data_IF_280699786022
#
_entry.id   IF_280699786022
#
_cell.length_a   1.000
_cell.length_b   1.000
_cell.length_c   1.000
_cell.angle_alpha   90.00
_cell.angle_beta   90.00
_cell.angle_gamma   90.00
#
_symmetry.space_group_name_H-M   'P 1'
#
loop_
_entity.id
_entity.type
_entity.pdbx_description
1 polymer ?
#
# COMPACT_ATOMS: atom_id res chain seq x y z
N UNK A 1 14.28 10.37 -9.16
CA UNK A 1 13.13 10.73 -8.14
C UNK A 1 13.74 10.75 -6.55
N UNK A 2 13.06 11.47 -5.60
CA UNK A 2 13.46 11.48 -4.34
C UNK A 2 12.25 11.24 -3.13
N UNK A 3 12.37 11.13 -2.03
CA UNK A 3 11.47 10.80 -0.87
C UNK A 3 10.10 11.50 -1.18
N UNK A 4 10.73 13.16 -0.85
CA UNK A 4 9.75 13.89 -0.88
C UNK A 4 8.97 13.72 -2.53
N UNK A 5 9.10 13.94 -3.49
CA UNK A 5 8.49 13.71 -5.04
C UNK A 5 7.96 12.65 -4.39
N UNK A 6 8.25 11.05 -4.18
CA UNK A 6 7.50 10.48 -4.09
C UNK A 6 5.99 10.25 -2.99
N UNK A 7 6.09 11.01 -2.38
CA UNK A 7 5.34 11.29 -1.27
C UNK A 7 4.57 11.86 -1.59
N UNK A 8 4.64 12.87 -2.55
CA UNK A 8 3.79 14.10 -2.62
C UNK A 8 3.28 13.06 -3.96
N UNK A 9 3.80 12.54 -4.69
CA UNK A 9 2.74 11.57 -5.83
C UNK A 9 1.84 10.41 -5.06
N UNK A 10 2.29 10.17 -4.13
CA UNK A 10 1.35 8.93 -3.35
C UNK A 10 0.28 10.26 -3.20
N UNK A 11 0.69 11.63 -2.09
CA UNK A 11 -0.47 12.29 -1.51
C UNK A 11 -1.17 12.75 -3.28
N UNK A 12 -0.79 12.85 -3.86
CA UNK A 12 -1.88 13.23 -5.38
C UNK A 12 -2.50 12.33 -5.98
N UNK A 13 -2.43 11.27 -5.90
CA UNK A 13 -2.92 10.12 -6.35
C UNK A 13 -3.66 9.47 -4.84
N UNK A 14 -3.82 10.23 -3.91
CA UNK A 14 -4.92 9.64 -2.87
C UNK A 14 -5.74 10.16 -2.99
N UNK A 15 -5.70 12.00 -2.75
CA UNK A 15 -6.52 13.08 -2.52
C UNK A 15 -7.17 13.17 -4.17
N UNK A 16 -6.91 12.73 -5.38
CA UNK A 16 -7.54 12.32 -6.52
C UNK A 16 -9.05 11.47 -6.20
N UNK A 17 -8.22 10.33 -5.41
CA UNK A 17 -9.83 9.04 -5.35
C UNK A 17 -10.48 9.67 -4.08
N UNK A 18 -9.72 10.57 -3.20
CA UNK A 18 -10.32 10.85 -1.73
C UNK A 18 -10.33 12.46 -1.79
N UNK A 19 -11.42 13.27 -2.48
CA UNK A 19 -11.81 14.89 -2.45
C UNK A 19 -11.51 15.12 -0.73
N UNK A 20 -12.10 14.67 -0.03
CA UNK A 20 -12.64 14.88 1.43
C UNK A 20 -11.14 14.83 2.54
N UNK A 21 -10.49 14.04 2.05
CA UNK A 21 -8.88 13.87 2.91
C UNK A 21 -8.13 15.27 2.54
N UNK A 22 -8.58 15.49 0.90
CA UNK A 22 -7.70 17.16 0.57
C UNK A 22 -8.67 18.25 1.32
N UNK A 23 -9.74 18.17 1.34
CA UNK A 23 -10.38 19.34 1.86
C UNK A 23 -9.97 19.69 3.05
N UNK A 24 -10.22 18.80 4.39
CA UNK A 24 -9.40 18.19 5.63
C UNK A 24 -8.51 18.83 5.55
N UNK A 25 -7.52 18.43 4.71
CA UNK A 25 -5.98 19.16 5.25
C UNK A 25 -6.11 20.76 4.06
N UNK A 26 -6.56 20.78 3.22
CA UNK A 26 -6.67 22.37 2.84
C UNK A 26 -7.97 23.41 4.35
N UNK A 27 -8.79 22.69 4.79
CA UNK A 27 -9.23 23.53 5.77
C UNK A 27 -8.13 23.49 7.51
N UNK A 28 -7.37 22.46 7.52
CA UNK A 28 -6.41 22.73 8.28
C UNK A 28 -5.16 23.63 8.17
N UNK A 29 -4.59 23.75 6.90
CA UNK A 29 -3.59 24.51 6.21
C UNK A 29 -4.42 26.07 6.93
N UNK A 30 -5.69 26.24 6.16
CA UNK A 30 -5.93 27.47 6.63
C UNK A 30 -5.91 28.11 7.40
N UNK A 31 -6.41 27.06 8.77
CA UNK A 31 -6.10 27.58 10.08
C UNK A 31 -4.98 27.90 10.31
N UNK A 32 -3.78 27.77 9.53
CA UNK A 32 -2.40 28.02 9.94
C UNK A 32 -1.54 26.68 10.61
N UNK A 33 -2.16 25.54 10.44
CA UNK A 33 -1.77 24.44 11.11
C UNK A 33 -1.05 23.87 10.30
N UNK A 34 -0.04 23.24 10.54
CA UNK A 34 1.16 22.30 9.92
C UNK A 34 0.63 20.88 9.94
N UNK A 35 0.18 20.28 9.21
CA UNK A 35 -0.31 18.68 8.99
C UNK A 35 1.01 17.90 8.68
N UNK A 36 1.44 17.26 9.59
CA UNK A 36 2.06 16.03 9.23
C UNK A 36 1.86 14.57 9.52
N UNK A 37 1.64 14.30 8.50
CA UNK A 37 1.09 12.75 8.68
C UNK A 37 2.08 11.82 9.63
N UNK A 38 1.08 10.98 10.17
CA UNK A 38 2.03 10.20 11.79
C UNK A 38 2.44 8.49 10.46
N UNK A 39 1.65 8.26 9.64
CA UNK A 39 2.12 6.94 8.82
C UNK A 39 1.00 6.95 7.15
N UNK A 40 1.45 6.36 6.55
CA UNK A 40 0.62 6.14 5.10
C UNK A 40 0.42 4.30 5.07
N UNK A 41 -0.51 3.85 5.12
CA UNK A 41 -0.87 2.39 5.05
C UNK A 41 -0.78 2.07 3.18
N UNK A 42 -0.31 0.85 3.39
CA UNK A 42 -0.39 -0.03 2.20
C UNK A 42 -0.44 -1.47 2.18
N UNK A 43 -1.64 -1.74 1.12
CA UNK A 43 -1.77 -3.44 1.30
C UNK A 43 -1.67 -4.23 -0.27
N UNK A 44 -1.25 -5.14 -0.19
CA UNK A 44 -0.78 -6.11 -0.92
C UNK A 44 -1.17 -7.73 -0.43
N UNK A 45 -0.58 -8.81 -1.34
CA UNK A 45 -1.06 -10.07 -1.19
C UNK A 45 0.62 -11.07 -1.07
N UNK A 46 0.35 -11.60 0.21
CA UNK A 46 1.86 -12.75 0.12
C UNK A 46 1.80 -13.50 -0.68
N UNK A 47 1.97 -12.64 -2.14
CA UNK A 47 2.64 -13.38 -3.47
C UNK A 47 3.47 -12.22 -4.42
N UNK A 48 4.55 -13.49 -4.76
CA UNK A 48 5.36 -12.66 -5.71
C UNK A 48 4.15 -12.51 -6.74
N UNK A 49 4.69 -11.25 -7.74
CA UNK A 49 5.96 -10.46 -7.61
C UNK A 49 5.47 -9.04 -6.66
N UNK A 50 4.28 -9.38 -5.96
CA UNK A 50 3.95 -7.78 -5.08
C UNK A 50 4.20 -8.59 -3.58
N UNK A 51 4.86 -9.59 -2.88
CA UNK A 51 4.96 -9.10 -1.63
C UNK A 51 5.58 -8.22 -0.77
N UNK A 52 5.41 -8.40 0.58
CA UNK A 52 5.31 -7.19 1.52
C UNK A 52 6.74 -7.01 1.26
N UNK A 53 7.84 -7.82 1.35
CA UNK A 53 9.30 -7.26 0.90
C UNK A 53 9.41 -6.35 -0.50
N UNK A 54 8.54 -6.51 -1.33
CA UNK A 54 9.12 -6.08 -2.79
C UNK A 54 8.37 -4.83 -2.50
N UNK A 55 7.65 -4.64 -2.00
CA UNK A 55 6.66 -3.24 -1.84
C UNK A 55 7.22 -2.35 -0.68
N UNK A 56 8.34 -3.12 0.06
CA UNK A 56 8.62 -2.12 1.26
C UNK A 56 10.18 -1.84 0.69
N UNK A 57 10.64 -2.70 -0.55
CA UNK A 57 11.96 -2.28 -0.89
C UNK A 57 12.15 -0.56 -1.15
N UNK A 58 11.38 0.01 -1.96
CA UNK A 58 12.26 1.22 -2.37
C UNK A 58 12.04 2.43 -1.14
N UNK A 59 11.45 1.68 0.24
CA UNK A 59 11.59 2.80 1.38
C UNK A 59 12.65 2.32 2.21
N UNK A 60 12.94 1.25 2.20
CA UNK A 60 13.96 0.46 2.60
C UNK A 60 15.63 1.61 2.21
N UNK A 61 15.09 1.69 0.85
CA UNK A 61 16.38 2.54 -0.42
C UNK A 61 16.66 4.06 0.34
N UNK A 62 15.25 4.47 0.49
CA UNK A 62 15.20 5.88 1.08
C UNK A 62 15.81 5.89 2.25
N UNK A 63 15.58 5.15 3.66
CA UNK A 63 16.54 5.14 4.88
C UNK A 63 15.38 4.23 6.34
N UNK A 64 14.43 3.94 5.44
CA UNK A 64 13.43 3.66 6.24
C UNK A 64 13.74 2.75 6.92
N UNK A 65 13.59 1.90 8.49
CA UNK A 65 13.52 0.61 8.76
C UNK A 65 12.49 0.10 9.47
N UNK A 66 12.92 -1.60 8.96
CA UNK A 66 11.51 -2.73 9.74
C UNK A 66 11.75 -2.03 11.29
N UNK A 67 10.27 -1.73 12.00
CA UNK A 67 10.65 -1.48 13.42
C UNK A 67 9.44 -2.35 14.19
N UNK A 68 8.43 -3.40 13.49
CA UNK A 68 7.41 -3.80 14.03
C UNK A 68 6.84 -5.16 13.53
N UNK A 69 6.33 -6.27 13.30
CA UNK A 69 5.47 -6.97 12.70
C UNK A 69 4.28 -7.18 13.60
N UNK A 70 3.04 -7.44 12.69
CA UNK A 70 1.52 -7.65 13.45
C UNK A 70 1.03 -8.59 12.45
N UNK A 71 0.37 -9.15 13.75
CA UNK A 71 -0.54 -10.68 12.75
C UNK A 71 -1.96 -10.12 13.27
N UNK A 72 -2.87 -10.25 12.12
CA UNK A 72 -4.10 -10.15 12.43
C UNK A 72 -5.09 -11.14 12.13
N UNK A 73 -4.86 -12.47 13.27
CA UNK A 73 -5.24 -13.51 12.56
C UNK A 73 -6.85 -14.02 12.50
N UNK A 74 -7.92 -12.76 12.82
CA UNK A 74 -8.95 -12.56 11.93
C UNK A 74 -9.47 -12.22 10.59
N UNK A 75 -8.41 -11.39 10.54
CA UNK A 75 -7.99 -10.58 9.03
C UNK A 75 -7.16 -11.62 8.61
N UNK A 76 -6.72 -12.68 8.42
CA UNK A 76 -5.98 -13.38 8.04
C UNK A 76 -4.69 -12.18 6.91
N UNK A 77 -4.37 -11.26 7.78
CA UNK A 77 -3.25 -10.47 7.24
C UNK A 77 -1.74 -10.38 8.15
N UNK A 78 -0.97 -10.60 7.79
CA UNK A 78 0.74 -9.99 8.27
C UNK A 78 0.45 -8.51 7.89
N UNK A 79 1.91 -7.52 8.88
CA UNK A 79 1.41 -6.51 8.43
C UNK A 79 2.98 -6.19 9.06
N UNK A 80 3.48 -5.22 8.22
CA UNK A 80 5.26 -4.39 8.97
C UNK A 80 5.07 -3.14 9.10
N UNK A 81 5.38 -2.38 9.45
CA UNK A 81 5.96 -0.77 9.84
C UNK A 81 7.24 -0.56 9.72
N UNK A 82 7.59 1.02 9.21
CA UNK A 82 9.11 1.56 8.46
C UNK A 82 8.87 2.30 9.43
N UNK A 83 10.25 2.84 9.32
CA UNK A 83 10.20 4.32 10.59
C UNK A 83 11.55 5.05 9.24
N UNK A 84 11.57 6.45 9.36
CA UNK A 84 12.28 7.03 9.11
C UNK A 84 13.12 7.83 10.09
N UNK A 85 14.59 8.18 9.99
CA UNK A 85 15.41 8.99 10.75
C UNK A 85 14.39 10.61 11.36
N UNK A 86 13.66 11.08 10.15
CA UNK A 86 13.25 12.11 10.32
C UNK A 86 12.45 11.68 10.63
N UNK A 87 11.45 12.61 11.70
CA UNK A 87 10.52 12.31 12.74
C UNK A 87 9.27 12.99 11.87
N UNK A 88 9.73 14.25 11.32
CA UNK A 88 8.45 15.01 10.28
C UNK A 88 8.21 13.80 9.19
N UNK A 89 8.75 13.00 8.49
CA UNK A 89 8.29 11.93 7.25
C UNK A 89 7.33 10.60 8.27
N UNK A 90 5.98 10.44 7.61
CA UNK A 90 5.46 9.60 7.94
C UNK A 90 5.96 8.21 7.97
N UNK A 91 5.45 7.35 8.84
CA UNK A 91 6.06 5.94 9.48
C UNK A 91 5.39 5.27 7.84
N UNK A 92 5.78 3.93 7.44
CA UNK A 92 5.26 3.07 6.48
C UNK A 92 4.65 1.93 7.03
N UNK A 93 3.34 1.64 6.46
CA UNK A 93 2.53 0.43 6.94
C UNK A 93 1.74 -0.43 6.41
N UNK A 94 3.00 -1.54 6.04
CA UNK A 94 2.21 -2.37 4.91
C UNK A 94 1.48 -3.85 5.50
N UNK A 95 0.97 -4.11 4.87
CA UNK A 95 0.06 -5.19 4.92
C UNK A 95 -0.15 -6.36 4.02
N UNK A 96 -0.08 -7.34 3.80
CA UNK A 96 0.00 -8.33 2.97
C UNK A 96 -1.10 -9.39 3.58
N UNK A 97 -2.37 -9.51 2.76
CA UNK A 97 -3.19 -10.88 2.76
C UNK A 97 -2.04 -12.20 2.68
N UNK A 98 -2.70 -12.96 3.80
CA UNK A 98 -2.16 -14.15 3.61
C UNK A 98 -2.89 -15.12 2.98
N UNK A 99 -2.66 -15.28 1.56
CA UNK A 99 -3.90 -15.59 0.47
C UNK A 99 -4.09 -17.43 0.68
N UNK A 100 -3.29 -18.12 1.48
CA UNK A 100 -3.15 -19.27 1.62
C UNK A 100 -4.34 -20.02 2.64
N UNK A 101 -4.64 -18.44 3.29
CA UNK A 101 -5.99 -18.62 4.56
C UNK A 101 -7.13 -18.75 3.83
N UNK A 102 -7.60 -18.68 2.77
CA UNK A 102 -9.07 -18.38 2.07
C UNK A 102 -9.08 -19.54 0.70
N UNK A 103 -10.03 -19.65 0.72
CA UNK A 103 -10.73 -20.87 -0.05
C UNK A 103 -10.07 -20.81 -1.21
N UNK A 104 -9.67 -22.05 -1.72
CA UNK A 104 -9.19 -22.38 -2.96
C UNK A 104 -9.33 -21.55 -4.16
N UNK A 105 -10.93 -21.44 -4.64
CA UNK A 105 -11.67 -20.42 -5.77
C UNK A 105 -11.20 -18.82 -5.52
N UNK A 106 -11.02 -18.17 -4.07
CA UNK A 106 -10.37 -17.16 -3.53
C UNK A 106 -9.28 -16.91 -4.13
N UNK A 107 -7.96 -18.02 -3.85
CA UNK A 107 -6.61 -18.27 -4.17
C UNK A 107 -6.69 -18.31 -5.56
N UNK A 108 -7.13 -18.93 -6.44
CA UNK A 108 -7.48 -18.72 -7.79
C UNK A 108 -7.12 -17.32 -8.55
N UNK A 109 -8.17 -16.81 -8.22
CA UNK A 109 -8.80 -15.86 -8.50
C UNK A 109 -7.54 -14.58 -8.13
N UNK A 110 -7.14 -14.65 -6.96
CA UNK A 110 -6.05 -13.93 -6.67
C UNK A 110 -4.43 -14.30 -7.18
N UNK A 111 -4.23 -15.85 -7.68
CA UNK A 111 -3.39 -15.88 -8.36
C UNK A 111 -3.37 -15.52 -9.97
N UNK A 112 -4.66 -15.36 -10.69
CA UNK A 112 -4.83 -15.12 -11.68
C UNK A 112 -4.64 -13.16 -12.00
N UNK A 113 -5.32 -12.76 -11.10
CA UNK A 113 -4.25 -10.88 -10.75
C UNK A 113 -3.01 -10.80 -10.97
N UNK A 114 -2.60 -11.49 -9.92
CA UNK A 114 -0.72 -11.25 -9.29
C UNK A 114 -0.17 -11.85 -10.87
N UNK A 115 -0.30 -12.73 -11.28
CA UNK A 115 0.44 -13.12 -12.80
C UNK A 115 0.41 -12.34 -13.51
N UNK A 116 -0.38 -11.12 -14.06
CA UNK A 116 -0.76 -9.93 -14.56
C UNK A 116 0.26 -8.68 -14.43
N UNK A 117 0.34 -8.73 -13.15
CA UNK A 117 1.69 -7.77 -12.74
C UNK A 117 3.06 -7.95 -13.29
N UNK A 118 3.91 -7.34 -13.78
CA UNK A 118 4.93 -6.81 -14.65
C UNK A 118 5.99 -6.73 -13.40
N UNK A 119 6.52 -7.34 -13.31
CA UNK A 119 7.66 -7.21 -11.89
C UNK A 119 9.04 -6.36 -12.11
N UNK A 120 9.16 -6.15 -13.34
CA UNK A 120 9.56 -4.76 -13.21
C UNK A 120 9.18 -3.60 -12.86
N UNK A 121 7.60 -3.28 -12.79
CA UNK A 121 6.90 -2.44 -11.84
C UNK A 121 7.02 -1.99 -10.75
N UNK A 122 6.76 -3.48 -10.56
CA UNK A 122 7.01 -3.69 -8.64
C UNK A 122 8.45 -2.73 -8.21
N UNK A 123 9.21 -2.98 -9.26
CA UNK A 123 10.93 -2.10 -8.66
C UNK A 123 10.46 -0.78 -8.84
N UNK A 124 9.67 -0.05 -9.53
CA UNK A 124 9.78 1.62 -9.42
C UNK A 124 8.77 1.91 -8.24
N UNK A 125 9.42 2.87 -7.52
CA UNK A 125 8.60 3.21 -6.39
C UNK A 125 7.33 3.53 -6.69
N UNK A 126 6.97 4.19 -7.66
CA UNK A 126 5.80 4.63 -8.36
C UNK A 126 4.37 3.89 -8.47
N UNK A 127 4.96 2.17 -8.09
CA UNK A 127 4.22 1.09 -8.20
C UNK A 127 3.05 1.20 -6.78
N UNK A 128 3.36 2.06 -5.90
CA UNK A 128 2.31 2.11 -4.82
C UNK A 128 1.72 3.05 -5.01
N UNK A 129 1.17 4.17 -5.87
CA UNK A 129 0.50 5.38 -6.67
C UNK A 129 0.19 5.13 -8.36
N UNK A 130 0.17 3.75 -8.74
CA UNK A 130 0.20 3.63 -9.75
C UNK A 130 -0.92 3.18 -10.17
N UNK A 131 -2.09 2.62 -9.41
CA UNK A 131 -3.65 2.28 -9.38
C UNK A 131 -2.89 0.44 -9.19
N UNK A 132 -4.44 0.60 -10.00
CA UNK A 132 -4.52 -1.20 -10.18
C UNK A 132 -3.53 -1.83 -11.53
N UNK A 133 -2.94 -2.58 -11.29
CA UNK A 133 -1.98 -3.18 -12.01
C UNK A 133 -2.31 -4.74 -13.03
N UNK A 134 -3.76 -4.85 -13.14
CA UNK A 134 -4.57 -5.94 -13.38
C UNK A 134 -5.87 -5.64 -13.92
N UNK A 135 -6.52 -6.28 -14.46
CA UNK A 135 -7.39 -6.26 -15.41
C UNK A 135 -8.33 -7.46 -14.10
N UNK A 136 -9.90 -7.25 -14.21
CA UNK A 136 -10.45 -7.66 -13.14
C UNK A 136 -11.98 -7.38 -13.92
N UNK A 137 -13.05 -8.40 -13.56
CA UNK A 137 -14.29 -8.50 -13.65
C UNK A 137 -15.23 -8.21 -12.40
N UNK A 138 -16.47 -8.33 -12.80
CA UNK A 138 -17.15 -7.79 -11.35
C UNK A 138 -17.53 -9.29 -11.08
N UNK A 139 -17.57 -10.17 -11.41
CA UNK A 139 -18.13 -11.69 -11.01
C UNK A 139 -16.70 -11.70 -10.01
N UNK A 140 -15.36 -11.53 -10.27
CA UNK A 140 -14.18 -12.09 -9.49
C UNK A 140 -14.48 -10.64 -8.29
N UNK A 141 -14.81 -9.71 -8.28
CA UNK A 141 -14.72 -9.20 -7.49
C UNK A 141 -15.67 -9.40 -6.41
N UNK A 142 -16.90 -9.76 -6.67
CA UNK A 142 -17.84 -10.32 -6.20
C UNK A 142 -17.35 -11.99 -5.25
N UNK A 143 -16.95 -12.51 -5.89
CA UNK A 143 -16.47 -14.06 -5.32
C UNK A 143 -15.12 -13.08 -4.18
N UNK A 144 -14.18 -12.25 -4.39
CA UNK A 144 -13.53 -11.96 -3.50
C UNK A 144 -14.06 -11.57 -1.79
N UNK A 145 -15.15 -10.71 -2.02
CA UNK A 145 -15.72 -9.97 -1.52
C UNK A 145 -16.77 -10.78 -0.14
N UNK A 146 -16.46 -12.15 -0.39
CA UNK A 146 -17.39 -12.88 0.14
C UNK A 146 -16.73 -13.70 1.41
N UNK A 147 -15.18 -13.19 1.48
CA UNK A 147 -14.17 -13.86 2.40
C UNK A 147 -13.61 -12.87 2.91
#
# INVERSE_FOLDING_TARGET
>A
MNLQQLLQEMWNDYTTLNPAAKSIHDLLAAQGETVLNDHIAFRTYNLEPVGLDRVAAPFLKFGYKPCGEYHFKEKKLFARHYEPEDMNLPKIFISELLVEQFSPALQAVVKKLVQQVDPKKVEDPRFMCSGRPWNTDFKDYELLAKE
#
